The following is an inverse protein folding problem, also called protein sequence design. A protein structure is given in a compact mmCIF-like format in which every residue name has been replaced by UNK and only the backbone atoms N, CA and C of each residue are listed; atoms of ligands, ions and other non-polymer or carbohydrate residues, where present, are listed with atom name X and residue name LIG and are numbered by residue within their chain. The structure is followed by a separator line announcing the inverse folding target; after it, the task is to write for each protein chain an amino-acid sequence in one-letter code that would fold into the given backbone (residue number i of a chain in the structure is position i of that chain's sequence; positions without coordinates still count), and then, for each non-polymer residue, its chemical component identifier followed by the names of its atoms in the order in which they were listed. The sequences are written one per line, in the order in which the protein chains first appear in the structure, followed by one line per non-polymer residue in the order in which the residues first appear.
data_IF_891627054863
#
_entry.id   IF_891627054863
#
_cell.length_a   1.000
_cell.length_b   1.000
_cell.length_c   1.000
_cell.angle_alpha   90.00
_cell.angle_beta   90.00
_cell.angle_gamma   90.00
#
_symmetry.space_group_name_H-M   'P 1'
#
loop_
_entity.id
_entity.type
_entity.pdbx_description
1 polymer ?
#
# COMPACT_ATOMS: atom_id res chain seq x y z
N UNK A 1 -13.35 -2.06 -12.59
CA UNK A 1 -12.67 -1.34 -10.97
C UNK A 1 -11.05 -1.91 -10.88
N UNK A 2 -10.53 -1.42 -10.00
CA UNK A 2 -9.04 -1.40 -9.56
C UNK A 2 -8.48 -1.41 -7.95
N UNK A 3 -8.12 -2.18 -7.48
CA UNK A 3 -7.84 -2.11 -6.25
C UNK A 3 -5.82 -1.07 -6.40
N UNK A 4 -6.14 -0.09 -5.82
CA UNK A 4 -4.74 0.78 -5.93
C UNK A 4 -4.01 0.62 -4.14
N UNK A 5 -2.43 0.50 -4.39
CA UNK A 5 -1.98 0.51 -3.47
C UNK A 5 -1.15 1.34 -3.07
N UNK A 6 -0.77 1.91 -2.30
CA UNK A 6 0.61 2.91 -2.32
C UNK A 6 0.76 2.76 -0.52
N UNK A 7 2.62 2.66 -0.43
CA UNK A 7 3.06 2.96 0.82
C UNK A 7 3.92 3.90 1.18
N UNK A 8 3.81 4.26 1.85
CA UNK A 8 4.27 5.34 2.75
C UNK A 8 5.04 5.27 3.66
N UNK A 9 5.83 6.14 4.52
CA UNK A 9 7.06 5.68 5.85
C UNK A 9 8.44 6.53 5.25
N UNK A 10 8.82 7.30 5.50
CA UNK A 10 9.86 7.79 5.02
C UNK A 10 10.93 8.35 6.29
N UNK A 11 10.15 8.30 7.49
CA UNK A 11 10.86 9.14 8.41
C UNK A 11 10.97 7.77 9.53
N UNK A 12 12.61 7.93 10.32
CA UNK A 12 12.76 7.37 11.47
C UNK A 12 12.32 8.15 12.75
N UNK A 13 11.37 7.71 13.50
CA UNK A 13 11.50 8.09 15.10
C UNK A 13 11.77 7.37 16.07
N UNK A 14 12.85 7.95 16.94
CA UNK A 14 13.10 6.31 17.91
C UNK A 14 13.62 5.56 17.62
N UNK A 15 14.38 5.46 16.43
CA UNK A 15 15.13 4.58 15.44
C UNK A 15 14.00 3.59 14.81
N UNK A 16 12.54 4.21 14.58
CA UNK A 16 11.75 3.43 14.26
C UNK A 16 11.24 3.70 12.76
N UNK A 17 10.71 3.21 11.95
CA UNK A 17 10.04 3.85 10.96
C UNK A 17 8.66 3.42 11.14
N UNK A 18 7.67 4.51 10.86
CA UNK A 18 6.26 4.51 10.98
C UNK A 18 5.93 3.96 9.44
N UNK A 19 5.61 2.70 9.30
CA UNK A 19 4.91 2.72 7.62
C UNK A 19 3.34 2.82 7.54
N UNK A 20 3.16 3.22 6.61
CA UNK A 20 1.35 3.40 6.54
C UNK A 20 1.35 3.00 4.86
N UNK A 21 0.51 2.04 4.74
CA UNK A 21 0.07 1.42 3.40
C UNK A 21 -1.65 1.91 3.21
N UNK A 22 -2.04 2.44 2.13
CA UNK A 22 -3.24 2.40 1.62
C UNK A 22 -3.52 2.05 0.73
N UNK A 23 -4.78 1.18 0.47
CA UNK A 23 -5.90 0.42 -0.59
C UNK A 23 -6.89 0.97 -0.79
N UNK A 24 -6.77 1.15 -1.77
CA UNK A 24 -8.00 1.86 -2.44
C UNK A 24 -9.22 0.55 -3.45
N UNK A 25 -10.60 0.79 -3.41
CA UNK A 25 -11.32 0.27 -4.70
C UNK A 25 -11.96 1.05 -5.24
N UNK A 26 -11.46 1.46 -6.18
CA UNK A 26 -11.57 2.14 -7.02
C UNK A 26 -12.53 1.59 -8.52
N UNK A 27 -13.81 2.61 -8.90
CA UNK A 27 -14.20 2.62 -10.48
C UNK A 27 -13.36 3.55 -11.04
N UNK A 28 -12.60 3.23 -12.04
CA UNK A 28 -11.93 4.02 -13.06
C UNK A 28 -12.57 4.32 -14.67
N UNK A 29 -12.23 5.38 -15.20
CA UNK A 29 -12.57 5.49 -16.18
C UNK A 29 -11.16 5.79 -17.07
N UNK A 30 -11.14 5.73 -18.52
CA UNK A 30 -9.42 6.04 -18.99
C UNK A 30 -9.04 7.16 -18.62
N UNK A 31 -9.04 8.53 -18.01
CA UNK A 31 -8.80 9.25 -17.84
C UNK A 31 -9.01 9.80 -16.28
N UNK A 32 -10.01 9.12 -15.34
CA UNK A 32 -10.33 9.69 -14.09
C UNK A 32 -10.55 8.86 -13.20
N UNK A 33 -10.60 8.87 -12.01
CA UNK A 33 -11.77 8.25 -10.81
C UNK A 33 -12.79 8.39 -11.02
N UNK A 34 -13.99 7.40 -11.52
CA UNK A 34 -15.50 7.51 -11.28
C UNK A 34 -15.63 7.67 -10.23
N UNK A 35 -15.04 6.67 -9.18
CA UNK A 35 -15.87 6.52 -7.99
C UNK A 35 -14.68 5.62 -7.36
N UNK A 36 -15.14 6.60 -5.57
CA UNK A 36 -14.09 5.24 -5.04
C UNK A 36 -15.23 4.71 -3.90
N UNK A 37 -14.99 3.66 -3.83
CA UNK A 37 -16.47 2.17 -3.09
C UNK A 37 -15.59 1.82 -1.58
N UNK A 38 -14.54 1.80 -1.63
CA UNK A 38 -13.47 1.02 -0.69
C UNK A 38 -12.19 1.96 0.18
N UNK A 39 -11.81 2.23 1.17
CA UNK A 39 -10.32 2.67 1.48
C UNK A 39 -10.18 1.95 3.20
N UNK A 40 -9.17 1.32 2.81
CA UNK A 40 -8.50 1.13 4.25
C UNK A 40 -6.80 1.36 3.86
N UNK A 41 -6.68 2.06 5.84
CA UNK A 41 -5.31 2.31 5.96
C UNK A 41 -5.22 1.83 7.07
N UNK A 42 -3.69 1.00 6.64
CA UNK A 42 -3.16 0.10 7.72
C UNK A 42 -1.90 0.89 8.21
N UNK A 43 -1.09 0.90 9.40
CA UNK A 43 0.29 1.37 9.65
C UNK A 43 0.38 0.29 10.37
N UNK A 44 2.27 0.21 9.87
CA UNK A 44 2.92 -0.67 10.67
C UNK A 44 4.32 0.33 11.51
N UNK A 45 5.10 -0.71 12.08
CA UNK A 45 6.17 -0.29 13.02
C UNK A 45 7.54 -0.93 12.64
N UNK A 46 8.46 -0.56 11.92
CA UNK A 46 10.02 -1.39 11.78
C UNK A 46 11.35 -0.84 11.85
N UNK A 47 12.14 -1.61 12.83
CA UNK A 47 13.59 -1.05 12.59
C UNK A 47 13.96 -0.16 11.58
N UNK A 48 13.73 -1.21 10.43
CA UNK A 48 14.31 -0.46 8.90
C UNK A 48 13.57 -1.19 7.71
N UNK A 49 12.69 -0.25 6.74
CA UNK A 49 12.55 -0.56 6.01
C UNK A 49 12.60 -1.96 4.76
N UNK A 50 13.00 -2.94 4.99
CA UNK A 50 13.58 -3.86 4.15
C UNK A 50 11.96 -4.28 3.02
N UNK A 51 13.05 -4.46 1.85
CA UNK A 51 11.90 -5.53 0.91
C UNK A 51 10.78 -6.40 1.50
N UNK A 52 11.55 -7.35 2.21
CA UNK A 52 10.54 -8.26 2.86
C UNK A 52 9.61 -7.64 3.74
N UNK A 53 9.81 -6.98 4.52
CA UNK A 53 8.67 -6.55 5.42
C UNK A 53 7.54 -5.35 4.75
N UNK A 54 8.00 -4.37 4.10
CA UNK A 54 7.19 -3.90 3.18
C UNK A 54 6.50 -4.73 2.07
N UNK A 55 6.91 -5.87 1.31
CA UNK A 55 5.95 -6.86 0.40
C UNK A 55 5.05 -7.81 1.64
N UNK A 56 5.30 -7.96 2.98
CA UNK A 56 4.42 -8.83 4.25
C UNK A 56 3.47 -8.03 4.67
N UNK A 57 3.90 -6.73 4.96
CA UNK A 57 3.05 -5.62 5.30
C UNK A 57 1.71 -4.91 3.83
N UNK A 58 2.35 -4.93 3.08
CA UNK A 58 1.42 -4.86 1.64
C UNK A 58 0.35 -5.83 1.56
N UNK A 59 0.99 -7.00 1.33
CA UNK A 59 0.32 -8.41 1.52
C UNK A 59 -1.00 -8.38 2.29
N UNK A 60 -0.50 -7.87 3.75
CA UNK A 60 -1.64 -7.97 4.67
C UNK A 60 -2.43 -6.99 4.57
N UNK A 61 -2.05 -6.02 4.23
CA UNK A 61 -2.80 -4.73 3.90
C UNK A 61 -4.03 -4.96 2.60
N UNK A 62 -3.37 -5.49 2.29
CA UNK A 62 -3.92 -5.71 0.52
C UNK A 62 -5.42 -7.29 0.82
N UNK A 63 -4.59 -7.79 1.86
CA UNK A 63 -5.66 -9.40 2.51
C UNK A 63 -6.39 -8.84 3.04
N UNK A 64 -6.34 -7.53 4.07
CA UNK A 64 -8.22 -7.70 4.56
C UNK A 64 -9.28 -6.93 3.69
N UNK A 65 -8.56 -6.97 2.51
CA UNK A 65 -10.13 -6.33 1.69
C UNK A 65 -11.19 -7.17 1.55
N UNK A 66 -12.50 -6.87 1.61
CA UNK A 66 -13.57 -7.98 1.43
C UNK A 66 -13.48 -8.73 0.68
N UNK A 67 -14.12 -10.12 1.19
CA UNK A 67 -14.38 -10.87 -0.14
C UNK A 67 -14.54 -10.30 -1.62
N UNK A 68 -15.73 -9.52 -1.11
CA UNK A 68 -16.36 -8.88 -2.32
C UNK A 68 -15.93 -8.06 -3.82
N UNK A 69 -14.01 -8.07 -3.16
CA UNK A 69 -13.35 -7.40 -4.02
C UNK A 69 -12.07 -8.07 -4.57
N UNK A 70 -11.97 -9.46 -4.14
CA UNK A 70 -11.31 -10.46 -4.47
C UNK A 70 -11.18 -10.65 -6.43
N UNK A 71 -10.04 -10.66 -6.45
CA UNK A 71 -9.58 -11.13 -7.85
C UNK A 71 -9.54 -9.86 -9.09
N UNK A 72 -9.82 -8.59 -8.65
CA UNK A 72 -9.65 -7.54 -8.87
C UNK A 72 -8.31 -7.51 -9.39
N UNK A 73 -7.44 -6.73 -10.58
CA UNK A 73 -6.23 -6.56 -10.50
C UNK A 73 -5.74 -5.47 -9.61
N UNK A 74 -4.70 -5.52 -9.40
CA UNK A 74 -3.98 -4.84 -7.94
C UNK A 74 -2.93 -3.90 -8.91
N UNK A 75 -3.21 -2.27 -8.60
CA UNK A 75 -2.40 -1.79 -9.17
C UNK A 75 -1.12 -0.95 -8.10
N UNK A 76 0.02 -0.91 -8.35
CA UNK A 76 0.68 -0.30 -6.97
C UNK A 76 1.53 0.40 -7.81
N UNK A 77 1.91 1.80 -7.45
CA UNK A 77 3.19 2.71 -7.20
C UNK A 77 4.65 1.96 -7.53
N UNK A 78 5.25 2.62 -8.35
CA UNK A 78 6.67 1.51 -8.08
C UNK A 78 7.70 2.69 -7.22
N UNK A 79 7.49 3.05 -5.89
CA UNK A 79 8.12 3.01 -4.96
C UNK A 79 9.41 3.56 -5.21
N UNK A 80 10.27 4.62 -4.49
CA UNK A 80 11.63 4.37 -4.43
C UNK A 80 12.43 3.87 -3.28
N UNK A 81 12.87 3.47 -2.51
CA UNK A 81 13.65 2.79 -1.37
C UNK A 81 15.05 3.53 -1.07
N UNK A 82 14.31 4.55 -0.58
CA UNK A 82 15.75 5.38 0.14
C UNK A 82 16.58 4.71 0.97
N UNK A 83 18.24 5.01 0.84
CA UNK A 83 18.88 4.26 1.43
C UNK A 83 19.39 3.06 1.68
N UNK A 84 18.67 2.40 0.07
CA UNK A 84 19.41 0.65 0.01
C UNK A 84 19.93 1.05 -1.65
N UNK A 85 21.52 1.08 -1.58
CA UNK A 85 22.58 1.10 -2.66
C UNK A 85 22.15 0.08 -3.45
N UNK A 86 21.45 0.27 -4.49
CA UNK A 86 21.46 -1.08 -5.31
C UNK A 86 22.03 -1.94 -5.52
#
# INVERSE_FOLDING_TARGET
MIVVCDISGRHAIDGHYLMVCSVVVCEVEPTYVAKVLYINISSTTSKEPTLRNISDFLRESISSLPNAYGGLDIVIERGELFGIDE
#
